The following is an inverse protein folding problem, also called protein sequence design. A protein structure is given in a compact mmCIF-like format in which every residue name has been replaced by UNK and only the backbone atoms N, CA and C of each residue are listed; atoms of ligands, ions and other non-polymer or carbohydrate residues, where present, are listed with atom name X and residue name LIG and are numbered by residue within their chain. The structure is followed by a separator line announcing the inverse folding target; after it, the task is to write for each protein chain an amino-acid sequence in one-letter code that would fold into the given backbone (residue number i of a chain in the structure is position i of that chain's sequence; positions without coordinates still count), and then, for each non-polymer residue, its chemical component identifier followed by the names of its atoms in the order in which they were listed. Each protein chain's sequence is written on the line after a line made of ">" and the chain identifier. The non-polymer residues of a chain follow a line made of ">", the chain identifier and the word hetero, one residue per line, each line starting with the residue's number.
data_IF_951732774544
#
_entry.id   IF_951732774544
#
_cell.length_a   1.000
_cell.length_b   1.000
_cell.length_c   1.000
_cell.angle_alpha   90.00
_cell.angle_beta   90.00
_cell.angle_gamma   90.00
#
_symmetry.space_group_name_H-M   'P 1'
#
loop_
_entity.id
_entity.type
_entity.pdbx_description
1 polymer ?
#
# COMPACT_ATOMS: atom_id res chain seq x y z
N UNK A 1 6.62 16.54 2.47
CA UNK A 1 6.21 16.01 4.12
C UNK A 1 6.06 14.54 4.47
N UNK A 2 5.32 13.47 3.36
CA UNK A 2 5.24 12.54 3.56
C UNK A 2 6.14 11.27 3.60
N UNK A 3 7.19 11.44 2.75
CA UNK A 3 8.31 10.78 2.49
C UNK A 3 8.94 10.88 3.81
N UNK A 4 9.59 11.81 4.24
CA UNK A 4 9.86 11.72 5.24
C UNK A 4 9.40 11.19 6.69
N UNK A 5 8.25 11.28 7.02
CA UNK A 5 7.45 10.73 8.03
C UNK A 5 7.36 8.69 7.55
N UNK A 6 7.41 8.25 6.54
CA UNK A 6 7.42 7.29 5.66
C UNK A 6 8.88 6.64 6.21
N UNK A 7 9.99 7.31 5.86
CA UNK A 7 11.17 7.14 6.26
C UNK A 7 11.53 6.66 7.18
N UNK A 8 10.79 7.87 8.30
CA UNK A 8 11.53 8.01 10.21
C UNK A 8 10.80 6.70 10.53
N UNK A 9 9.20 6.48 10.30
CA UNK A 9 8.63 5.46 10.32
C UNK A 9 9.05 4.07 9.94
N UNK A 10 9.86 3.83 8.92
CA UNK A 10 10.76 2.42 8.54
C UNK A 10 11.88 2.32 9.16
N UNK A 11 12.27 3.28 9.82
CA UNK A 11 13.76 3.30 10.10
C UNK A 11 13.44 2.81 11.75
N UNK A 12 12.58 3.62 12.17
CA UNK A 12 12.08 2.98 13.75
C UNK A 12 11.87 1.41 13.89
N UNK A 13 10.58 0.91 12.98
CA UNK A 13 10.08 -0.59 12.61
C UNK A 13 11.43 -1.07 12.92
N UNK A 14 12.15 -0.48 11.65
CA UNK A 14 13.95 -1.73 11.28
C UNK A 14 15.03 -1.15 13.43
N UNK A 15 14.63 -0.21 14.02
CA UNK A 15 15.20 -0.39 15.19
C UNK A 15 15.01 -1.19 16.48
N UNK A 16 12.98 -1.31 15.98
CA UNK A 16 12.90 -2.27 17.41
C UNK A 16 12.75 -3.55 16.56
N UNK A 17 12.93 -4.09 15.87
CA UNK A 17 13.34 -5.67 14.96
C UNK A 17 14.35 -6.01 15.57
N UNK A 18 15.75 -4.99 15.69
CA UNK A 18 17.48 -5.02 15.58
C UNK A 18 17.03 -5.00 17.20
N UNK A 19 16.36 -4.66 18.42
CA UNK A 19 16.56 -4.62 19.10
C UNK A 19 15.94 -5.95 20.02
N UNK A 20 14.79 -6.22 19.57
CA UNK A 20 13.67 -7.65 20.18
C UNK A 20 15.00 -8.72 19.66
N UNK A 21 15.26 -8.59 18.21
CA UNK A 21 16.57 -9.77 18.04
C UNK A 21 17.59 -10.27 18.45
N UNK A 22 18.19 -8.73 19.13
CA UNK A 22 19.00 -8.40 20.12
C UNK A 22 18.76 -8.90 21.51
N UNK A 23 18.07 -8.94 21.99
CA UNK A 23 16.99 -8.83 23.04
C UNK A 23 16.93 -10.65 23.19
N UNK A 24 16.15 -11.16 22.00
CA UNK A 24 16.22 -13.01 22.82
C UNK A 24 17.71 -13.82 21.62
N UNK A 25 18.34 -13.34 20.77
CA UNK A 25 19.26 -13.73 20.12
C UNK A 25 20.94 -13.11 20.07
N UNK A 26 21.00 -12.17 21.32
CA UNK A 26 22.13 -11.38 21.25
C UNK A 26 22.62 -11.05 20.00
N UNK A 27 23.98 -10.93 19.37
CA UNK A 27 24.46 -10.23 18.54
C UNK A 27 24.28 -11.05 17.40
N UNK A 28 23.79 -12.40 17.19
CA UNK A 28 23.32 -13.30 16.23
C UNK A 28 21.71 -12.89 16.04
N UNK A 29 20.82 -12.63 17.00
CA UNK A 29 19.60 -12.63 16.75
C UNK A 29 19.53 -10.68 16.15
N UNK A 30 19.94 -9.74 16.96
CA UNK A 30 19.98 -8.62 16.16
C UNK A 30 20.67 -8.58 14.84
N UNK A 31 21.83 -9.15 13.82
CA UNK A 31 21.94 -9.40 12.96
C UNK A 31 20.77 -9.86 11.99
N UNK A 32 20.25 -10.90 12.15
CA UNK A 32 19.37 -11.62 11.53
C UNK A 32 18.11 -10.91 11.33
N UNK A 33 17.69 -10.22 12.24
CA UNK A 33 16.96 -9.32 12.10
C UNK A 33 16.82 -7.71 11.36
N UNK A 34 18.20 -7.37 11.49
CA UNK A 34 18.67 -6.83 10.51
C UNK A 34 18.50 -6.66 9.33
N UNK A 35 19.05 -8.09 8.62
CA UNK A 35 18.87 -8.45 7.52
C UNK A 35 17.17 -9.33 6.73
N UNK A 36 16.69 -9.68 8.02
CA UNK A 36 15.03 -9.34 7.50
C UNK A 36 13.98 -8.15 6.93
N UNK A 37 14.80 -7.25 8.07
CA UNK A 37 14.12 -5.56 8.14
C UNK A 37 14.53 -5.20 6.55
N UNK A 38 15.43 -5.16 6.29
CA UNK A 38 16.21 -4.90 5.07
C UNK A 38 15.55 -5.39 4.10
N UNK A 39 15.35 -6.80 3.91
CA UNK A 39 14.90 -7.39 2.82
C UNK A 39 13.20 -7.28 2.69
N UNK A 40 12.14 -6.92 3.87
CA UNK A 40 10.96 -6.86 4.02
C UNK A 40 10.85 -4.82 3.49
N UNK A 41 11.24 -4.51 3.87
CA UNK A 41 11.48 -2.98 3.55
C UNK A 41 11.38 -2.83 2.17
N UNK A 42 12.41 -3.23 1.55
CA UNK A 42 12.58 -3.23 0.13
C UNK A 42 11.66 -3.54 -0.83
N UNK A 43 11.57 -5.48 -0.26
CA UNK A 43 9.93 -5.96 -0.85
C UNK A 43 8.43 -5.03 -0.16
N UNK A 44 8.15 -4.74 0.50
CA UNK A 44 7.48 -3.26 0.82
C UNK A 44 7.55 -2.11 0.07
N UNK A 45 8.67 -1.49 0.02
CA UNK A 45 8.85 -0.74 -0.62
C UNK A 45 7.84 -0.50 -2.26
N UNK A 46 9.02 -1.57 -2.90
CA UNK A 46 9.29 -1.97 -4.55
C UNK A 46 7.78 -2.46 -4.62
N UNK A 47 7.02 -3.54 -3.85
CA UNK A 47 5.80 -4.77 -4.50
C UNK A 47 4.51 -4.37 -4.09
N UNK A 48 4.56 -2.57 -2.95
CA UNK A 48 3.76 -2.29 -2.20
C UNK A 48 2.11 -2.33 -3.04
N UNK A 49 1.93 -1.39 -4.20
CA UNK A 49 1.00 -1.84 -5.51
C UNK A 49 0.97 -3.15 -5.43
N UNK A 50 1.38 -3.57 -6.24
CA UNK A 50 1.02 -5.20 -6.66
C UNK A 50 0.56 -6.16 -5.63
N UNK A 51 1.15 -5.43 -3.88
CA UNK A 51 0.58 -6.51 -2.75
C UNK A 51 -0.48 -5.95 -2.66
N UNK A 52 -1.03 -4.92 -2.05
CA UNK A 52 -2.33 -4.43 -2.67
C UNK A 52 -3.47 -4.59 -3.64
N UNK A 53 -2.87 -4.38 -5.11
CA UNK A 53 -4.41 -5.30 -5.85
C UNK A 53 -4.51 -6.70 -5.87
N UNK A 54 -2.96 -7.88 -5.51
CA UNK A 54 -3.48 -8.88 -5.58
C UNK A 54 -4.31 -9.26 -4.69
N UNK A 55 -4.43 -8.68 -3.07
CA UNK A 55 -5.24 -8.84 -2.14
C UNK A 55 -6.33 -8.41 -2.67
N UNK A 56 -6.98 -7.63 -3.33
CA UNK A 56 -8.21 -7.44 -3.73
C UNK A 56 -8.68 -8.00 -4.54
N UNK A 57 -8.23 -8.73 -5.09
CA UNK A 57 -8.50 -9.17 -6.49
C UNK A 57 -8.40 -8.42 -7.68
N UNK A 58 -7.47 -7.41 -7.82
CA UNK A 58 -7.89 -6.15 -8.75
C UNK A 58 -7.50 -6.61 -10.16
N UNK A 59 -8.32 -6.51 -10.85
CA UNK A 59 -8.32 -7.04 -12.64
C UNK A 59 -7.71 -5.67 -13.61
N UNK A 60 -7.00 -5.72 -13.73
CA UNK A 60 -6.54 -4.40 -14.79
C UNK A 60 -6.96 -4.29 -15.87
N UNK A 61 -7.68 -2.81 -16.09
CA UNK A 61 -8.88 -2.76 -17.28
C UNK A 61 -7.59 -1.68 -18.30
N UNK A 62 -8.18 -1.54 -19.92
CA UNK A 62 -7.67 -0.82 -20.38
C UNK A 62 -9.28 0.06 -21.37
N UNK A 63 -8.29 0.69 -21.93
CA UNK A 63 -9.45 1.75 -23.00
C UNK A 63 -10.31 0.90 -23.59
N UNK A 64 -10.00 -0.08 -23.86
CA UNK A 64 -11.00 -1.19 -24.80
C UNK A 64 -12.14 -2.00 -23.58
N UNK A 65 -11.50 -2.36 -22.52
CA UNK A 65 -12.97 -3.22 -21.41
C UNK A 65 -12.92 -2.72 -20.90
N UNK A 66 -13.16 -0.99 -20.54
CA UNK A 66 -13.69 -0.15 -18.94
C UNK A 66 -13.39 0.74 -19.63
N UNK A 67 -14.10 1.26 -21.22
CA UNK A 67 -14.07 2.91 -21.65
C UNK A 67 -14.19 4.47 -20.95
N UNK A 68 -15.39 4.24 -20.43
CA UNK A 68 -15.86 5.11 -19.43
C UNK A 68 -15.15 5.15 -18.45
N UNK A 69 -14.58 4.43 -17.42
CA UNK A 69 -13.94 4.75 -16.59
C UNK A 69 -12.45 5.03 -16.52
N UNK A 70 -12.00 4.14 -17.74
CA UNK A 70 -10.63 4.71 -18.15
C UNK A 70 -10.26 6.28 -18.77
N UNK A 71 -11.32 6.38 -19.28
CA UNK A 71 -11.81 8.10 -19.85
C UNK A 71 -11.97 8.79 -19.12
N UNK A 72 -12.14 8.29 -17.88
CA UNK A 72 -12.81 9.15 -16.52
C UNK A 72 -11.22 9.67 -15.91
N UNK A 73 -10.87 8.62 -15.64
CA UNK A 73 -9.21 8.61 -14.99
C UNK A 73 -8.28 9.52 -15.40
N UNK A 74 -8.32 9.31 -16.80
CA UNK A 74 -7.46 9.82 -17.94
C UNK A 74 -8.05 11.32 -18.03
N UNK A 75 -9.25 12.01 -17.93
CA UNK A 75 -9.15 13.35 -17.84
C UNK A 75 -8.56 14.00 -16.38
N UNK A 76 -9.40 12.88 -15.56
CA UNK A 76 -8.68 13.71 -14.12
C UNK A 76 -7.17 13.60 -13.91
N UNK A 77 -6.42 12.49 -13.98
CA UNK A 77 -4.83 12.11 -14.60
C UNK A 77 -4.45 13.87 -14.87
N UNK A 78 -5.27 13.69 -16.25
CA UNK A 78 -4.46 15.49 -17.36
C UNK A 78 -4.71 16.34 -16.36
N UNK A 79 -5.39 16.49 -16.01
CA UNK A 79 -6.06 18.05 -15.26
C UNK A 79 -5.42 18.37 -14.19
N UNK A 80 -4.89 17.38 -13.07
CA UNK A 80 -3.98 16.87 -11.88
C UNK A 80 -2.27 17.19 -12.50
N UNK A 81 -2.18 17.05 -13.36
CA UNK A 81 -0.80 17.22 -14.26
C UNK A 81 0.08 15.72 -13.73
N UNK A 82 -0.57 14.82 -13.53
CA UNK A 82 -0.03 13.44 -13.31
C UNK A 82 0.08 12.41 -14.69
N UNK A 83 1.07 11.57 -14.64
CA UNK A 83 1.15 10.58 -15.68
C UNK A 83 -0.15 9.59 -15.18
N UNK A 84 -0.73 8.72 -15.97
CA UNK A 84 -1.93 8.57 -16.30
C UNK A 84 -1.40 7.34 -15.66
N UNK A 85 -2.51 6.55 -14.66
CA UNK A 85 -2.04 5.81 -13.38
C UNK A 85 -2.70 4.90 -14.33
N UNK A 86 -1.91 3.26 -14.12
CA UNK A 86 -3.21 2.43 -14.01
C UNK A 86 -4.38 1.47 -13.84
N UNK A 87 -5.40 1.26 -14.02
CA UNK A 87 -6.93 1.30 -13.56
C UNK A 87 -7.33 0.02 -13.34
N UNK A 88 -7.80 0.09 -12.33
CA UNK A 88 -8.53 -1.40 -12.01
C UNK A 88 -9.41 -1.51 -11.28
N UNK A 89 -10.07 -2.79 -11.88
CA UNK A 89 -11.52 -3.07 -11.02
C UNK A 89 -11.74 -4.09 -9.94
N UNK A 90 -12.21 -3.98 -9.37
CA UNK A 90 -12.09 -5.08 -8.12
C UNK A 90 -13.70 -5.24 -7.74
N UNK A 91 -13.93 -6.77 -7.95
CA UNK A 91 -15.14 -7.21 -7.87
C UNK A 91 -15.57 -7.79 -6.68
N UNK A 92 -16.06 -6.42 -6.11
CA UNK A 92 -16.74 -6.30 -4.78
C UNK A 92 -18.21 -5.42 -4.31
N UNK A 93 -18.95 -5.66 -3.46
CA UNK A 93 -20.10 -5.10 -3.16
C UNK A 93 -19.92 -4.29 -2.71
N UNK A 94 -18.80 -3.88 -1.86
CA UNK A 94 -19.14 -3.05 -1.20
C UNK A 94 -18.27 -1.65 -1.51
N UNK A 95 -19.06 -0.31 -1.76
CA UNK A 95 -18.77 0.35 -2.51
C UNK A 95 -16.79 1.33 -2.10
N UNK A 96 -16.08 1.20 -2.99
CA UNK A 96 -14.89 1.51 -2.46
C UNK A 96 -13.94 2.30 -3.64
N UNK A 97 -13.23 3.44 -3.30
CA UNK A 97 -12.15 3.25 -4.53
C UNK A 97 -11.04 3.62 -3.47
N UNK A 98 -9.41 3.51 -4.06
CA UNK A 98 -8.20 3.76 -3.57
C UNK A 98 -7.00 3.93 -4.74
N UNK A 99 -6.50 4.15 -4.28
CA UNK A 99 -4.87 4.81 -5.06
C UNK A 99 -4.16 4.18 -4.26
N UNK A 100 -3.10 3.04 -5.19
CA UNK A 100 -2.24 2.70 -4.73
C UNK A 100 -0.72 3.32 -5.28
N UNK A 101 0.47 2.76 -5.19
CA UNK A 101 1.81 2.93 -5.69
C UNK A 101 3.09 3.89 -5.20
N UNK A 102 4.34 3.17 -5.28
CA UNK A 102 5.75 4.22 -4.82
C UNK A 102 5.42 5.50 -5.00
N UNK A 103 4.86 6.18 -6.15
CA UNK A 103 4.98 7.44 -6.70
C UNK A 103 4.40 7.79 -8.06
N UNK A 104 4.28 8.75 -8.67
CA UNK A 104 2.89 9.11 -9.40
C UNK A 104 3.39 8.52 -10.46
N UNK A 105 4.15 8.06 -10.82
CA UNK A 105 4.86 7.50 -12.34
C UNK A 105 4.59 5.66 -12.14
N UNK A 106 4.28 5.25 -11.09
CA UNK A 106 3.92 4.00 -10.57
C UNK A 106 2.59 3.61 -9.87
N UNK A 107 1.79 4.61 -9.89
CA UNK A 107 0.47 4.91 -9.38
C UNK A 107 -0.61 3.68 -9.95
N UNK A 108 -1.39 3.15 -9.15
CA UNK A 108 -2.81 2.68 -9.47
C UNK A 108 -3.98 3.05 -8.79
N UNK A 109 -4.96 3.12 -9.91
CA UNK A 109 -6.44 3.16 -9.35
C UNK A 109 -6.95 2.17 -9.29
N UNK A 110 -7.70 2.05 -8.08
CA UNK A 110 -8.94 0.39 -8.00
C UNK A 110 -10.36 0.98 -7.84
N UNK A 111 -11.26 0.68 -8.18
CA UNK A 111 -12.68 0.73 -7.65
C UNK A 111 -13.47 -0.51 -8.14
N UNK A 112 -14.36 -0.31 -6.97
CA UNK A 112 -15.45 -1.24 -6.92
C UNK A 112 -16.69 -1.67 -7.63
N UNK A 113 -16.98 -2.74 -8.19
CA UNK A 113 -18.17 -2.10 -8.68
C UNK A 113 -19.49 -2.15 -7.85
N UNK A 114 -19.10 -2.44 -6.40
CA UNK A 114 -20.16 -1.86 -5.65
C UNK A 114 -20.45 -0.06 -5.62
N UNK A 115 -19.30 0.75 -5.73
CA UNK A 115 -19.26 2.20 -6.28
C UNK A 115 -19.63 2.66 -7.57
N UNK A 116 -19.21 1.57 -8.55
CA UNK A 116 -19.52 1.90 -9.68
C UNK A 116 -21.27 1.30 -10.02
N UNK A 117 -21.86 0.70 -9.27
CA UNK A 117 -23.36 0.33 -9.18
C UNK A 117 -23.73 1.68 -8.13
N UNK A 118 -23.31 1.83 -7.23
CA UNK A 118 -24.12 2.91 -6.35
C UNK A 118 -23.95 4.32 -6.57
N UNK A 119 -22.85 4.94 -7.26
CA UNK A 119 -22.62 6.20 -7.77
C UNK A 119 -22.52 6.46 -8.95
N UNK A 120 -23.32 7.95 -8.96
CA UNK A 120 -23.22 8.14 -10.79
C UNK A 120 -22.19 8.78 -11.54
N UNK A 121 -21.87 9.16 -12.16
CA UNK A 121 -20.30 9.69 -13.46
C UNK A 121 -20.17 10.47 -12.42
N UNK A 122 -19.95 11.73 -12.03
CA UNK A 122 -19.76 12.82 -11.76
C UNK A 122 -20.09 12.23 -10.02
N UNK A 123 -20.28 12.00 -9.23
CA UNK A 123 -19.77 11.20 -7.98
C UNK A 123 -18.29 10.42 -8.20
N UNK A 124 -18.84 9.58 -8.65
CA UNK A 124 -17.45 8.34 -9.20
C UNK A 124 -16.48 9.04 -9.81
N UNK A 125 -16.45 10.35 -10.17
CA UNK A 125 -15.25 11.57 -10.96
C UNK A 125 -14.83 12.26 -9.32
N UNK A 126 -15.96 12.79 -8.64
CA UNK A 126 -15.41 13.18 -7.23
C UNK A 126 -14.39 12.13 -5.98
N UNK A 127 -14.71 11.05 -6.13
CA UNK A 127 -13.99 10.45 -5.24
C UNK A 127 -12.64 9.57 -5.80
N UNK A 128 -12.68 9.72 -7.30
CA UNK A 128 -11.37 9.33 -7.78
C UNK A 128 -10.40 10.51 -7.80
N UNK A 129 -10.83 11.86 -8.16
CA UNK A 129 -10.15 13.13 -8.22
C UNK A 129 -9.24 13.37 -6.70
N UNK A 130 -10.68 13.05 -5.68
CA UNK A 130 -9.98 13.11 -4.32
C UNK A 130 -8.52 11.91 -3.90
N UNK A 131 -9.03 10.87 -4.65
CA UNK A 131 -8.47 9.54 -4.86
C UNK A 131 -6.59 10.22 -5.53
N UNK A 132 -6.51 10.63 -6.79
CA UNK A 132 -5.53 11.40 -7.19
C UNK A 132 -4.92 12.27 -6.70
N UNK A 133 -5.71 12.65 -5.80
CA UNK A 133 -4.72 14.12 -4.88
C UNK A 133 -3.73 13.63 -3.90
N UNK A 134 -4.04 12.33 -3.52
CA UNK A 134 -3.55 11.56 -2.88
C UNK A 134 -2.05 10.55 -3.46
N UNK A 135 -2.24 10.61 -4.91
CA UNK A 135 -0.76 10.32 -5.62
C UNK A 135 -0.19 11.88 -5.91
N UNK A 136 -0.71 12.66 -5.97
CA UNK A 136 -0.17 13.74 -6.91
C UNK A 136 0.67 14.51 -4.91
N UNK A 137 0.50 13.88 -4.02
CA UNK A 137 0.56 14.50 -2.69
C UNK A 137 1.84 13.70 -2.25
N UNK A 138 1.85 12.68 -3.37
CA UNK A 138 2.60 11.17 -2.62
C UNK A 138 2.66 10.52 -0.71
N UNK A 139 1.08 10.59 -0.83
CA UNK A 139 0.76 9.79 0.84
C UNK A 139 -0.05 8.42 0.34
N UNK A 140 0.00 7.49 -0.96
CA UNK A 140 0.07 6.23 -1.42
C UNK A 140 0.72 5.48 -0.45
N UNK A 141 1.47 5.69 0.30
CA UNK A 141 1.90 4.34 1.38
C UNK A 141 1.29 3.73 1.97
N UNK A 142 1.15 2.56 2.37
CA UNK A 142 -0.34 1.73 2.95
C UNK A 142 0.66 1.70 3.99
N UNK A 143 0.35 2.12 5.33
CA UNK A 143 0.75 2.02 6.72
C UNK A 143 0.72 0.96 7.02
N UNK A 144 0.26 0.44 6.68
CA UNK A 144 -0.32 -1.14 7.62
C UNK A 144 0.42 -2.19 7.12
N UNK A 145 1.29 -1.55 5.82
CA UNK A 145 2.33 -2.92 5.42
C UNK A 145 3.52 -3.34 6.23
N UNK A 146 3.91 -1.64 6.49
CA UNK A 146 5.16 -1.15 7.72
C UNK A 146 4.46 -2.33 9.17
N UNK A 147 3.80 -2.37 9.40
CA UNK A 147 3.09 -2.77 10.71
C UNK A 147 3.52 -4.50 10.31
N UNK A 148 3.37 -4.80 9.36
CA UNK A 148 3.51 -6.79 9.13
C UNK A 148 4.87 -6.56 9.47
N UNK A 149 5.90 -5.43 9.19
CA UNK A 149 7.21 -5.59 9.15
C UNK A 149 7.58 -6.28 10.89
N UNK A 150 6.84 -5.84 11.55
CA UNK A 150 6.94 -6.18 13.12
C UNK A 150 6.32 -7.10 13.27
N UNK A 151 4.76 -7.26 12.86
CA UNK A 151 3.52 -8.30 13.22
C UNK A 151 4.37 -9.25 13.04
N UNK A 152 4.71 -9.53 11.65
CA UNK A 152 4.75 -10.98 11.15
C UNK A 152 5.92 -11.72 11.59
N UNK A 153 7.48 -11.59 11.85
CA UNK A 153 8.13 -12.09 12.66
C UNK A 153 8.02 -12.09 14.36
N UNK A 154 7.18 -11.49 14.78
CA UNK A 154 7.02 -11.40 16.35
C UNK A 154 6.14 -12.65 16.46
N UNK A 155 5.14 -12.81 15.63
CA UNK A 155 4.49 -13.87 15.39
C UNK A 155 4.60 -15.38 16.07
N UNK A 156 5.49 -15.70 15.55
CA UNK A 156 6.42 -17.12 16.24
C UNK A 156 6.65 -16.66 17.63
N UNK A 157 6.71 -15.73 18.50
CA UNK A 157 7.58 -15.55 19.62
C UNK A 157 6.69 -15.60 20.64
N UNK A 158 5.51 -14.70 20.26
CA UNK A 158 3.87 -14.67 20.45
C UNK A 158 3.22 -16.24 20.60
N UNK A 159 3.20 -16.76 19.91
CA UNK A 159 2.52 -17.59 19.79
C UNK A 159 3.58 -19.37 20.36
N UNK A 160 4.96 -19.46 20.53
CA UNK A 160 5.76 -20.26 21.09
C UNK A 160 5.52 -19.70 23.19
N UNK A 161 4.70 -18.92 23.38
CA UNK A 161 4.32 -18.92 25.02
C UNK A 161 5.55 -18.32 25.82
N UNK A 162 6.80 -18.28 25.12
CA UNK A 162 8.38 -17.75 25.48
C UNK A 162 8.46 -16.48 25.92
N UNK A 163 7.20 -15.99 26.05
CA UNK A 163 7.31 -14.57 26.95
C UNK A 163 6.92 -14.72 28.35
N UNK A 164 7.97 -15.41 29.10
CA UNK A 164 7.85 -15.40 30.48
C UNK A 164 8.63 -14.50 31.11
N UNK A 165 7.87 -13.31 31.39
CA UNK A 165 8.49 -12.29 31.95
C UNK A 165 9.18 -12.79 33.25
N UNK A 166 10.45 -12.64 32.92
CA UNK A 166 11.39 -12.71 34.27
C UNK A 166 11.44 -11.22 35.19
#
# INVERSE_FOLDING_TARGET
>A
MNTLKTTVLMALLMGIMIAVGGAFGGRGGAMLMLIISLGFNFVTYWFSDSIVLKMYDAREVDRNSAPELYGLVERLAANAELPMPRVYIVNSGAPNAFATGRNPSHAAVAVTTGLMNTLDYEEIAGVLAHELSHVKHRDLFPVWLLLWQVLFPLLPILLSGRLSLV
#
